data_IF_746238973846
#
_entry.id   IF_746238973846
#
_cell.length_a   1.000
_cell.length_b   1.000
_cell.length_c   1.000
_cell.angle_alpha   90.00
_cell.angle_beta   90.00
_cell.angle_gamma   90.00
#
_symmetry.space_group_name_H-M   'P 1'
#
loop_
_entity.id
_entity.type
_entity.pdbx_description
1 polymer ?
#
# COMPACT_ATOMS: atom_id res chain seq x y z
N UNK A 1 8.05 -24.03 5.62
CA UNK A 1 7.18 -23.04 4.63
C UNK A 1 7.44 -21.64 5.40
N UNK A 2 7.15 -21.44 6.69
CA UNK A 2 7.44 -20.30 7.25
C UNK A 2 8.60 -19.24 7.25
N UNK A 3 9.50 -20.14 7.44
CA UNK A 3 11.00 -19.76 7.73
C UNK A 3 11.48 -18.86 6.16
N UNK A 4 11.02 -19.07 4.82
CA UNK A 4 11.06 -18.91 3.50
C UNK A 4 10.61 -17.45 3.68
N UNK A 5 8.95 -17.19 3.63
CA UNK A 5 8.30 -16.17 4.24
C UNK A 5 9.15 -15.13 4.67
N UNK A 6 9.32 -15.27 6.12
CA UNK A 6 10.09 -14.14 6.80
C UNK A 6 11.66 -14.16 5.76
N UNK A 7 12.39 -14.71 5.42
CA UNK A 7 13.48 -14.45 4.65
C UNK A 7 13.57 -13.45 3.45
N UNK A 8 12.15 -13.63 3.30
CA UNK A 8 11.60 -12.78 1.65
C UNK A 8 11.17 -11.49 2.30
N UNK A 9 10.02 -11.54 3.26
CA UNK A 9 10.04 -10.33 3.80
C UNK A 9 11.21 -9.18 3.99
N UNK A 10 12.39 -9.89 4.57
CA UNK A 10 13.17 -8.87 5.17
C UNK A 10 14.61 -8.37 3.96
N UNK A 11 14.44 -9.68 3.01
CA UNK A 11 14.81 -9.19 1.76
C UNK A 11 13.75 -8.49 0.95
N UNK A 12 12.58 -7.92 0.63
CA UNK A 12 11.79 -7.26 0.24
C UNK A 12 11.95 -5.71 0.62
N UNK A 13 12.39 -5.28 2.01
CA UNK A 13 12.55 -4.59 2.96
C UNK A 13 13.39 -3.55 2.55
N UNK A 14 14.50 -4.47 2.31
CA UNK A 14 15.86 -3.79 2.35
C UNK A 14 16.41 -3.23 0.93
N UNK A 15 15.09 -4.01 -0.26
CA UNK A 15 15.81 -3.74 -1.84
C UNK A 15 15.28 -2.19 -2.22
N UNK A 16 16.09 -1.35 -2.35
CA UNK A 16 16.34 -0.30 -3.03
C UNK A 16 16.01 0.31 -4.55
N UNK A 17 15.97 -0.97 -5.37
CA UNK A 17 16.18 -0.85 -6.90
C UNK A 17 14.57 -0.87 -6.66
N UNK A 18 13.93 -0.19 -7.81
CA UNK A 18 12.78 0.03 -8.41
C UNK A 18 12.48 -0.91 -9.18
N UNK A 19 12.99 -1.49 -10.15
CA UNK A 19 12.85 -2.56 -11.04
C UNK A 19 13.08 -3.64 -10.63
N UNK A 20 13.58 -4.03 -9.13
CA UNK A 20 13.40 -5.14 -8.61
C UNK A 20 11.94 -5.46 -8.27
N UNK A 21 11.55 -4.46 -7.28
CA UNK A 21 10.48 -4.48 -6.75
C UNK A 21 9.30 -4.59 -7.51
N UNK A 22 9.28 -3.87 -8.65
CA UNK A 22 8.38 -4.30 -9.76
C UNK A 22 8.18 -5.88 -10.55
N UNK A 23 9.52 -6.28 -10.82
CA UNK A 23 9.88 -7.36 -11.56
C UNK A 23 9.27 -8.91 -10.23
N UNK A 24 9.28 -8.23 -9.10
CA UNK A 24 8.60 -9.28 -7.72
C UNK A 24 7.31 -9.30 -7.44
N UNK A 25 6.57 -7.88 -7.61
CA UNK A 25 4.89 -7.76 -8.16
C UNK A 25 4.45 -8.81 -9.29
N UNK A 26 5.13 -8.41 -10.40
CA UNK A 26 4.70 -9.31 -11.64
C UNK A 26 4.58 -10.98 -11.45
N UNK A 27 6.10 -11.43 -10.74
CA UNK A 27 6.74 -12.88 -10.50
C UNK A 27 5.36 -13.58 -9.24
N UNK A 28 5.21 -12.52 -8.41
CA UNK A 28 3.49 -12.70 -7.49
C UNK A 28 2.69 -12.92 -8.37
N UNK A 29 1.92 -12.27 -9.49
CA UNK A 29 0.85 -12.89 -10.18
C UNK A 29 0.95 -14.22 -10.34
N UNK A 30 1.89 -15.03 -10.55
CA UNK A 30 1.67 -16.69 -10.54
C UNK A 30 2.15 -17.43 -9.41
N UNK A 31 0.33 -18.30 -9.22
CA UNK A 31 0.88 -19.02 -8.19
C UNK A 31 1.34 -19.91 -7.50
N UNK A 32 1.81 -20.74 -8.27
CA UNK A 32 3.07 -21.28 -8.58
C UNK A 32 4.39 -20.85 -7.83
N UNK A 33 4.42 -19.50 -7.87
CA UNK A 33 5.53 -19.19 -7.33
C UNK A 33 4.82 -18.35 -6.04
N UNK A 34 3.74 -17.55 -6.01
CA UNK A 34 3.29 -17.06 -4.42
C UNK A 34 1.93 -17.48 -4.03
N UNK A 35 1.90 -18.05 -3.09
CA UNK A 35 0.15 -18.15 -2.61
C UNK A 35 -0.39 -17.19 -2.61
N UNK A 36 -1.45 -17.16 -2.64
CA UNK A 36 -2.62 -15.97 -2.53
C UNK A 36 -2.72 -15.40 -1.37
N UNK A 37 -2.45 -15.87 -0.18
CA UNK A 37 -2.09 -15.31 1.59
C UNK A 37 -0.82 -14.48 1.28
N UNK A 38 -0.13 -14.94 0.66
CA UNK A 38 1.08 -14.61 0.81
C UNK A 38 1.98 -13.05 0.01
N UNK A 39 0.76 -13.42 -1.00
CA UNK A 39 0.57 -12.64 -1.83
C UNK A 39 0.48 -10.80 -1.24
N UNK A 40 -0.64 -10.59 -0.52
CA UNK A 40 -1.25 -9.97 0.34
C UNK A 40 0.11 -9.42 1.52
N UNK A 41 1.11 -10.32 1.99
CA UNK A 41 1.87 -9.77 2.84
C UNK A 41 3.06 -9.15 1.93
N UNK A 42 3.08 -10.14 1.04
CA UNK A 42 4.13 -9.13 0.02
C UNK A 42 3.89 -7.84 -0.78
N UNK A 43 3.14 -7.70 -1.02
CA UNK A 43 2.05 -6.27 -0.93
C UNK A 43 2.49 -5.51 -0.29
N UNK A 44 1.85 -5.37 1.16
CA UNK A 44 2.09 -4.95 2.29
C UNK A 44 3.58 -4.59 2.63
N UNK A 45 4.56 -5.56 2.26
CA UNK A 45 5.96 -5.46 2.95
C UNK A 45 6.54 -4.45 2.36
N UNK A 46 6.24 -4.43 0.15
CA UNK A 46 6.76 -3.63 -0.65
C UNK A 46 6.28 -2.45 -0.27
N UNK A 47 5.23 -2.32 0.02
CA UNK A 47 4.58 -1.24 0.46
C UNK A 47 5.03 -0.18 1.94
N UNK A 48 5.57 -0.60 2.75
CA UNK A 48 6.18 -0.55 3.50
C UNK A 48 7.75 0.22 3.42
N UNK A 49 8.09 -0.17 2.14
CA UNK A 49 9.39 0.13 1.97
C UNK A 49 8.88 2.21 1.09
N UNK A 50 9.62 3.20 1.93
CA UNK A 50 9.52 4.64 0.70
C UNK A 50 9.21 4.16 -0.52
N UNK A 51 10.36 3.52 -0.84
CA UNK A 51 10.55 3.43 -2.64
C UNK A 51 9.92 2.45 -3.30
N UNK A 52 9.19 1.35 -2.32
CA UNK A 52 7.71 0.46 -2.87
C UNK A 52 6.91 0.88 -2.32
N UNK A 53 6.60 1.66 -1.84
CA UNK A 53 5.00 2.63 -1.84
C UNK A 53 4.21 2.98 -3.15
N UNK A 54 5.05 3.70 -3.65
CA UNK A 54 4.38 4.05 -4.71
C UNK A 54 4.36 3.46 -6.20
N UNK A 55 4.77 2.11 -5.99
CA UNK A 55 5.24 0.96 -6.84
C UNK A 55 3.98 0.31 -6.76
N UNK A 56 3.74 0.04 -5.52
CA UNK A 56 2.52 -0.81 -5.17
C UNK A 56 1.34 -0.10 -5.44
N UNK A 57 1.27 0.61 -4.83
CA UNK A 57 0.25 1.95 -5.51
C UNK A 57 -0.47 1.69 -6.67
N UNK A 58 0.97 2.09 -7.62
CA UNK A 58 0.42 2.02 -9.12
C UNK A 58 0.42 0.90 -9.51
N UNK A 59 0.57 -0.25 -8.99
CA UNK A 59 0.10 -1.58 -9.43
C UNK A 59 -0.98 -1.94 -8.98
N UNK A 60 -1.31 -1.64 -7.29
CA UNK A 60 -2.47 -1.65 -7.32
C UNK A 60 -3.86 -1.51 -8.58
N UNK A 61 -3.61 -0.14 -8.41
CA UNK A 61 -4.50 0.92 -9.57
C UNK A 61 -4.65 0.55 -10.57
N UNK A 62 -3.27 -0.07 -11.52
CA UNK A 62 -3.52 -0.56 -13.12
C UNK A 62 -3.96 -1.91 -13.13
N UNK A 63 -3.47 -2.51 -11.93
CA UNK A 63 -4.08 -4.28 -12.03
C UNK A 63 -5.61 -4.57 -11.37
N UNK A 64 -6.07 -3.83 -10.87
CA UNK A 64 -7.80 -3.58 -9.80
C UNK A 64 -8.72 -4.45 -11.01
N UNK A 65 -9.37 -4.27 -11.60
CA UNK A 65 -10.15 -4.64 -12.70
C UNK A 65 -9.68 -6.13 -13.02
N UNK A 66 -8.06 -5.97 -14.10
CA UNK A 66 -7.76 -7.29 -14.85
C UNK A 66 -7.51 -8.22 -14.37
N UNK A 67 -6.74 -8.09 -12.86
CA UNK A 67 -6.44 -9.27 -12.14
C UNK A 67 -6.98 -9.01 -10.90
N UNK A 68 -6.67 -8.44 -9.89
CA UNK A 68 -7.21 -8.13 -8.80
C UNK A 68 -8.86 -8.94 -8.16
N UNK A 69 -9.53 -7.68 -8.98
CA UNK A 69 -10.64 -8.16 -8.53
C UNK A 69 -11.89 -9.88 -9.37
N UNK A 70 -11.03 -10.05 -10.26
CA UNK A 70 -11.05 -11.42 -10.89
C UNK A 70 -10.94 -12.30 -10.10
N UNK A 71 -9.38 -12.18 -9.82
CA UNK A 71 -8.67 -13.32 -8.65
C UNK A 71 -9.02 -13.61 -7.36
N UNK A 72 -9.12 -12.35 -6.57
CA UNK A 72 -9.72 -12.41 -4.94
C UNK A 72 -10.98 -12.31 -5.15
N UNK A 73 -11.99 -12.00 -5.74
CA UNK A 73 -13.24 -11.38 -5.37
C UNK A 73 -13.36 -10.06 -4.67
N UNK A 74 -14.63 -8.87 -4.25
CA UNK A 74 -14.46 -8.07 -3.54
C UNK A 74 -15.01 -8.33 -2.63
N UNK A 75 -15.30 -9.65 -2.39
CA UNK A 75 -16.04 -10.43 -1.39
C UNK A 75 -14.72 -10.60 -0.12
N UNK A 76 -13.71 -10.88 -1.18
CA UNK A 76 -12.23 -11.22 -0.05
C UNK A 76 -11.66 -10.24 1.04
N UNK A 77 -11.58 -10.25 2.10
CA UNK A 77 -11.67 -9.60 3.24
C UNK A 77 -9.89 -9.24 3.12
N UNK A 78 -9.23 -9.80 2.72
CA UNK A 78 -7.46 -9.19 3.05
C UNK A 78 -7.06 -8.28 1.13
N UNK A 79 -8.37 -8.28 0.60
CA UNK A 79 -8.30 -7.38 -0.57
C UNK A 79 -8.97 -6.01 -0.20
N UNK A 80 -9.53 -5.75 0.57
CA UNK A 80 -10.63 -5.20 1.01
C UNK A 80 -9.44 -4.45 2.03
N UNK A 81 -9.07 -5.06 2.97
CA UNK A 81 -7.75 -4.68 3.62
C UNK A 81 -6.10 -3.71 3.16
N UNK A 82 -6.33 -4.54 1.77
CA UNK A 82 -4.99 -4.07 1.13
C UNK A 82 -4.90 -2.27 0.75
N UNK A 83 -5.72 -1.46 0.63
CA UNK A 83 -6.04 -0.10 0.41
C UNK A 83 -5.31 0.27 1.45
N UNK A 84 -5.92 0.28 2.63
CA UNK A 84 -5.84 1.27 4.19
C UNK A 84 -4.29 0.55 4.50
N UNK A 85 -3.31 -0.50 3.99
CA UNK A 85 -2.33 -1.25 4.25
C UNK A 85 -1.26 -0.41 3.55
N UNK A 86 -1.47 0.27 2.39
CA UNK A 86 -0.90 0.79 1.36
C UNK A 86 -0.57 2.18 1.74
N UNK A 87 -2.07 2.60 1.41
CA UNK A 87 -1.58 4.00 2.07
C UNK A 87 -1.94 4.35 3.01
N UNK A 88 -1.40 3.28 4.11
CA UNK A 88 -1.52 4.43 6.39
C UNK A 88 -0.42 5.00 5.90
N UNK A 89 0.48 5.56 5.03
CA UNK A 89 1.58 6.54 5.64
C UNK A 89 1.53 7.69 4.20
N UNK A 90 0.72 7.73 3.70
CA UNK A 90 -0.02 8.97 2.91
C UNK A 90 0.00 10.31 3.50
N UNK A 91 0.25 11.31 3.42
CA UNK A 91 0.70 12.57 4.09
C UNK A 91 0.51 13.92 3.22
N UNK A 92 -0.03 13.38 1.75
CA UNK A 92 0.09 14.67 0.56
C UNK A 92 -1.30 14.63 0.73
N UNK A 93 -2.18 15.98 -0.31
CA UNK A 93 -3.11 16.22 -0.63
C UNK A 93 -2.78 15.49 -2.11
N UNK A 94 -1.98 15.14 -2.89
CA UNK A 94 -2.22 14.58 -4.30
C UNK A 94 -2.38 13.06 -3.83
N UNK A 95 -1.86 12.27 -2.93
CA UNK A 95 -2.10 11.28 -2.61
C UNK A 95 -3.76 11.27 -2.28
N UNK A 96 -4.29 11.77 -1.32
CA UNK A 96 -5.55 11.95 -0.63
C UNK A 96 -6.65 11.52 -2.48
N UNK A 97 -6.37 12.64 -3.46
CA UNK A 97 -7.22 12.87 -4.73
C UNK A 97 -7.08 11.81 -5.15
N UNK A 98 -5.75 11.43 -5.12
CA UNK A 98 -5.58 9.56 -6.14
C UNK A 98 -6.52 8.91 -5.73
N UNK A 99 -6.72 8.38 -3.71
CA UNK A 99 -7.30 7.64 -3.52
C UNK A 99 -8.95 7.88 -3.91
N UNK A 100 -9.28 9.33 -3.59
CA UNK A 100 -10.72 9.82 -3.93
C UNK A 100 -10.96 9.31 -5.61
N UNK A 101 -10.39 9.75 -6.22
CA UNK A 101 -10.41 9.22 -7.40
C UNK A 101 -10.70 7.92 -7.86
N UNK A 102 -9.87 6.90 -7.03
CA UNK A 102 -9.98 5.38 -7.35
C UNK A 102 -10.77 4.88 -7.09
N UNK A 103 -11.76 5.42 -5.58
CA UNK A 103 -12.87 4.95 -4.90
C UNK A 103 -13.70 5.68 -5.45
N UNK A 104 -13.93 6.34 -6.66
CA UNK A 104 -15.05 6.93 -7.18
C UNK A 104 -15.09 6.05 -8.60
N UNK A 105 -14.16 6.03 -9.20
CA UNK A 105 -13.60 5.08 -10.60
C UNK A 105 -14.69 2.96 -9.87
N UNK A 106 -14.07 3.17 -8.87
CA UNK A 106 -14.93 1.22 -8.67
C UNK A 106 -15.60 1.71 -6.87
N UNK A 107 -17.14 2.19 -7.39
CA UNK A 107 -17.82 2.43 -5.91
C UNK A 107 -17.89 1.24 -5.40
N UNK A 108 -18.29 -0.38 -6.15
CA UNK A 108 -18.37 -1.36 -5.31
C UNK A 108 -17.04 -1.58 -4.84
N UNK A 109 -16.82 -1.74 -3.40
CA UNK A 109 -16.16 -1.56 -2.38
C UNK A 109 -16.13 -3.21 -1.78
N UNK A 110 -17.15 -3.76 -1.46
CA UNK A 110 -17.57 -5.23 -0.64
C UNK A 110 -16.80 -5.29 0.47
N UNK A 111 -16.02 -6.26 0.70
CA UNK A 111 -15.35 -6.31 2.37
C UNK A 111 -14.92 -5.06 2.56
N UNK A 112 -13.90 -4.48 1.65
CA UNK A 112 -13.53 -3.32 1.81
C UNK A 112 -13.94 -1.91 2.41
N UNK A 113 -15.25 -2.11 1.60
CA UNK A 113 -16.25 -0.11 2.26
C UNK A 113 -15.89 0.59 3.44
N UNK A 114 -16.36 0.01 4.37
CA UNK A 114 -15.52 0.65 5.51
C UNK A 114 -13.98 0.85 5.44
N UNK A 115 -13.36 -0.02 5.37
CA UNK A 115 -12.24 0.24 5.04
C UNK A 115 -11.26 1.31 4.42
N UNK A 116 -11.98 1.50 3.36
CA UNK A 116 -11.71 2.51 2.21
C UNK A 116 -11.99 3.70 2.72
N UNK A 117 -13.45 4.03 3.62
CA UNK A 117 -13.68 5.34 4.20
C UNK A 117 -12.32 5.79 5.39
N UNK A 118 -12.16 4.79 6.55
CA UNK A 118 -10.76 4.65 7.16
C UNK A 118 -9.89 5.65 6.25
N UNK A 119 -9.30 5.04 5.37
CA UNK A 119 -8.23 4.99 4.94
C UNK A 119 -8.04 6.30 4.02
N UNK A 120 -9.05 6.77 4.06
CA UNK A 120 -9.21 8.52 3.65
C UNK A 120 -9.18 9.48 4.78
N UNK A 121 -9.46 9.07 5.94
CA UNK A 121 -9.55 9.47 7.39
C UNK A 121 -8.36 9.88 7.72
N UNK A 122 -7.51 8.18 7.21
CA UNK A 122 -6.38 8.29 8.42
C UNK A 122 -5.50 9.19 7.22
N UNK A 123 -5.98 9.45 5.82
CA UNK A 123 -4.69 10.05 5.23
C UNK A 123 -4.74 11.30 5.32
N UNK A 124 -5.90 11.77 5.67
CA UNK A 124 -6.26 13.15 5.77
C UNK A 124 -6.17 14.13 7.28
N UNK A 125 -5.83 12.73 8.14
CA UNK A 125 -5.42 13.46 9.79
C UNK A 125 -3.66 12.85 9.84
N UNK A 126 -3.69 12.36 8.78
CA UNK A 126 -2.07 12.40 8.10
C UNK A 126 -1.43 13.97 8.33
N UNK A 127 -2.21 14.35 7.02
CA UNK A 127 -2.15 15.61 6.11
C UNK A 127 -2.08 16.98 7.09
N UNK A 128 -3.24 16.59 8.13
CA UNK A 128 -3.48 17.71 8.77
C UNK A 128 -2.19 17.59 10.39
N UNK A 129 -1.59 16.73 10.66
CA UNK A 129 -0.87 16.55 11.67
C UNK A 129 0.24 17.11 10.97
N UNK A 130 1.14 16.66 9.64
CA UNK A 130 2.03 16.91 9.14
C UNK A 130 1.72 18.66 8.88
N UNK A 131 0.90 19.69 8.83
CA UNK A 131 0.31 20.81 8.29
C UNK A 131 0.62 21.16 9.79
N UNK A 132 0.41 20.93 11.64
CA UNK A 132 0.29 21.30 12.24
C UNK A 132 1.66 21.48 13.03
N UNK A 133 2.29 20.55 12.60
CA UNK A 133 3.23 19.97 13.82
C UNK A 133 4.55 20.10 12.73
N UNK A 134 4.99 20.40 11.48
CA UNK A 134 6.21 20.20 10.75
C UNK A 134 7.10 21.47 11.29
N UNK A 135 6.61 22.30 11.29
CA UNK A 135 7.20 23.72 11.72
C UNK A 135 8.02 23.89 13.30
N UNK A 136 6.98 23.09 14.18
CA UNK A 136 7.71 22.49 15.45
C UNK A 136 8.51 21.46 15.78
N UNK A 137 8.72 20.59 14.75
CA UNK A 137 9.65 19.54 14.53
C UNK A 137 11.09 20.33 13.48
N UNK A 138 10.88 21.06 13.09
CA UNK A 138 11.97 21.50 12.09
C UNK A 138 12.94 22.72 13.25
N UNK A 139 12.27 23.40 13.65
CA UNK A 139 12.88 23.75 15.19
C UNK A 139 13.82 22.97 16.16
N UNK A 140 12.65 21.84 16.94
CA UNK A 140 13.12 21.14 17.72
C UNK A 140 14.52 20.49 16.92
N UNK A 141 14.28 19.98 16.09
CA UNK A 141 15.80 19.25 15.09
C UNK A 141 16.94 20.74 15.20
N UNK A 142 16.74 21.54 14.80
CA UNK A 142 17.77 22.42 14.33
C UNK A 142 18.02 23.11 16.31
N UNK A 143 17.37 22.88 17.45
CA UNK A 143 17.74 23.24 18.30
C UNK A 143 19.15 22.47 19.07
N UNK A 144 18.91 21.11 18.35
CA UNK A 144 19.48 19.98 18.82
C UNK A 144 20.55 19.13 18.19
N UNK A 145 20.50 19.65 16.67
CA UNK A 145 21.73 19.31 15.95
C UNK A 145 23.11 19.77 15.90
#
# INVERSE_FOLDING_TARGET
>A
MRTTMLHTLKLVSSVRQPWLLSRLLTLAKNESYVRSQDFFTLCSTVAANPVGNPIVWNFLRAEWESYLVPRFSLNERYLGFMVPRITRHFDTQLQLDEMRQFFARYPEAGAGERSRREALETTQANINWLKNHRDELARWLAERS
#
